data_IF_935103070372
#
_entry.id   IF_935103070372
#
_cell.length_a   1.000
_cell.length_b   1.000
_cell.length_c   1.000
_cell.angle_alpha   90.00
_cell.angle_beta   90.00
_cell.angle_gamma   90.00
#
_symmetry.space_group_name_H-M   'P 1'
#
loop_
_entity.id
_entity.type
_entity.pdbx_description
1 polymer ?
#
# COMPACT_ATOMS: atom_id res chain seq x y z
N UNK A 1 9.63 20.15 -23.58
CA UNK A 1 10.46 19.28 -23.31
C UNK A 1 9.62 17.60 -22.80
N UNK A 2 10.11 16.75 -22.90
CA UNK A 2 9.35 15.59 -22.68
C UNK A 2 9.37 15.78 -20.90
N UNK A 3 8.07 15.50 -20.36
CA UNK A 3 8.15 15.43 -18.79
C UNK A 3 9.46 14.37 -18.26
N UNK A 4 10.35 15.21 -17.60
CA UNK A 4 10.70 14.60 -16.80
C UNK A 4 10.28 13.59 -15.35
N UNK A 5 10.63 12.15 -15.51
CA UNK A 5 9.57 11.97 -14.28
C UNK A 5 9.62 11.98 -12.61
N UNK A 6 8.94 12.75 -12.25
CA UNK A 6 9.34 13.34 -10.73
C UNK A 6 10.10 12.43 -9.79
N UNK A 7 10.17 11.25 -9.48
CA UNK A 7 10.96 10.13 -9.26
C UNK A 7 11.97 9.50 -10.17
N UNK A 8 12.85 9.36 -9.88
CA UNK A 8 13.62 8.09 -10.60
C UNK A 8 14.93 7.54 -10.28
N UNK A 9 14.58 6.14 -9.72
CA UNK A 9 15.51 5.40 -8.92
C UNK A 9 16.09 4.19 -9.92
N UNK A 10 17.27 4.53 -10.03
CA UNK A 10 18.35 3.17 -10.73
C UNK A 10 19.48 2.62 -9.59
N UNK A 11 19.19 0.99 -10.36
CA UNK A 11 19.94 0.10 -9.32
C UNK A 11 19.80 0.45 -7.36
N UNK A 12 19.03 1.01 -6.90
CA UNK A 12 18.84 1.80 -5.75
C UNK A 12 19.23 0.23 -4.83
N UNK A 13 20.07 0.61 -3.96
CA UNK A 13 20.23 -1.15 -2.71
C UNK A 13 20.24 -0.50 -1.28
N UNK A 14 20.24 -1.14 -0.54
CA UNK A 14 20.55 -0.87 0.99
C UNK A 14 20.81 -2.18 1.53
N UNK A 15 21.55 -2.20 2.26
CA UNK A 15 22.22 -3.08 3.42
C UNK A 15 22.54 -2.73 4.33
N UNK A 16 22.48 -3.54 5.21
CA UNK A 16 22.58 -3.44 7.00
C UNK A 16 23.70 -4.52 7.56
N UNK A 17 24.13 -3.71 8.29
CA UNK A 17 25.16 -4.51 8.67
C UNK A 17 24.66 -4.90 10.42
N UNK A 18 24.40 -6.22 10.48
CA UNK A 18 24.22 -6.29 12.14
C UNK A 18 25.09 -6.95 12.50
N UNK A 19 25.82 -6.96 13.73
CA UNK A 19 26.65 -7.62 14.50
C UNK A 19 26.00 -9.05 15.47
N UNK A 20 26.62 -9.69 14.56
CA UNK A 20 26.13 -11.15 15.03
C UNK A 20 26.66 -11.26 16.77
N UNK A 21 26.10 -11.44 17.75
CA UNK A 21 26.36 -11.98 19.07
C UNK A 21 26.47 -13.20 19.56
N UNK A 22 27.16 -13.78 19.71
CA UNK A 22 27.44 -15.13 19.92
C UNK A 22 26.58 -15.11 21.91
N UNK A 23 26.10 -15.98 21.61
CA UNK A 23 25.06 -16.46 23.10
C UNK A 23 26.28 -16.68 24.25
N UNK A 24 26.03 -16.31 25.71
CA UNK A 24 26.68 -17.27 26.73
C UNK A 24 28.06 -16.51 26.77
N UNK A 25 28.71 -16.52 28.37
CA UNK A 25 29.68 -15.73 28.96
C UNK A 25 31.13 -15.79 27.86
N UNK A 26 31.29 -17.12 27.32
CA UNK A 26 32.68 -17.10 26.28
C UNK A 26 32.07 -16.61 25.28
N UNK A 27 31.08 -15.96 24.66
CA UNK A 27 30.49 -15.40 23.55
C UNK A 27 31.20 -13.92 23.71
N UNK A 28 30.61 -13.63 24.98
CA UNK A 28 30.82 -11.98 24.99
C UNK A 28 32.73 -11.89 25.06
N UNK A 29 33.40 -12.49 25.75
CA UNK A 29 34.88 -12.16 25.11
C UNK A 29 35.20 -12.76 23.85
N UNK A 30 34.70 -13.12 22.84
CA UNK A 30 34.95 -13.66 21.89
C UNK A 30 34.33 -12.54 20.94
N UNK A 31 33.52 -11.83 21.23
CA UNK A 31 32.54 -10.75 20.74
C UNK A 31 33.63 -9.42 20.68
N UNK A 32 33.93 -8.97 21.47
CA UNK A 32 35.16 -8.46 22.44
C UNK A 32 36.53 -7.89 21.09
N UNK A 33 36.74 -9.12 20.63
CA UNK A 33 37.71 -9.00 19.62
C UNK A 33 37.80 -9.97 18.06
N UNK A 34 36.53 -10.81 18.09
CA UNK A 34 36.20 -11.04 16.66
C UNK A 34 34.47 -10.28 16.79
N UNK A 35 34.26 -9.56 15.95
CA UNK A 35 32.91 -9.34 15.60
C UNK A 35 32.47 -9.89 14.25
N UNK A 36 31.71 -10.89 14.36
CA UNK A 36 31.28 -11.13 12.63
C UNK A 36 30.14 -10.49 12.58
N UNK A 37 29.86 -9.71 11.23
CA UNK A 37 28.79 -9.12 10.55
C UNK A 37 28.34 -9.50 9.72
N UNK A 38 26.35 -9.87 10.13
CA UNK A 38 26.09 -10.01 9.04
C UNK A 38 25.54 -9.06 7.94
N UNK A 39 25.37 -8.78 6.85
CA UNK A 39 24.92 -8.29 6.34
C UNK A 39 23.19 -8.78 5.44
N UNK A 40 22.31 -7.99 5.89
CA UNK A 40 21.31 -8.06 5.12
C UNK A 40 21.06 -7.35 3.88
N UNK A 41 20.65 -7.32 3.15
CA UNK A 41 20.37 -6.93 2.00
C UNK A 41 18.70 -6.29 2.35
N UNK A 42 18.16 -5.33 2.23
CA UNK A 42 17.03 -4.91 2.84
C UNK A 42 16.22 -4.43 1.82
N UNK A 43 17.02 -3.88 0.29
CA UNK A 43 16.87 -3.53 -0.74
C UNK A 43 17.69 -3.79 -2.16
N UNK A 44 17.59 -4.48 -3.03
CA UNK A 44 18.65 -4.83 -4.01
C UNK A 44 18.15 -4.44 -5.51
N UNK A 45 18.79 -3.58 -5.74
CA UNK A 45 18.71 -3.27 -7.24
C UNK A 45 17.56 -2.47 -7.97
N UNK A 46 16.69 -2.09 -7.24
CA UNK A 46 15.41 -1.61 -7.30
C UNK A 46 15.76 -0.47 -8.59
N UNK A 47 15.13 -0.53 -9.91
CA UNK A 47 14.39 0.59 -10.41
C UNK A 47 13.59 1.39 -10.84
N UNK A 48 12.47 2.38 -10.94
CA UNK A 48 11.90 2.83 -11.43
C UNK A 48 11.79 4.14 -11.76
N UNK A 49 10.53 4.65 -12.13
CA UNK A 49 10.25 5.99 -12.84
C UNK A 49 8.65 6.38 -12.14
N UNK A 50 8.50 7.52 -11.37
CA UNK A 50 7.27 8.09 -11.02
C UNK A 50 7.02 9.70 -11.71
N UNK A 51 5.90 9.17 -12.75
CA UNK A 51 5.14 10.55 -13.17
C UNK A 51 5.13 11.52 -12.42
N UNK A 52 4.79 12.85 -12.78
CA UNK A 52 4.30 14.15 -11.75
C UNK A 52 2.60 13.48 -11.62
N UNK A 53 1.62 13.99 -10.55
CA UNK A 53 0.46 13.52 -10.66
C UNK A 53 -0.06 11.79 -10.31
N UNK A 54 0.99 11.12 -10.67
CA UNK A 54 0.43 9.44 -10.61
C UNK A 54 -0.13 9.08 -8.86
N UNK A 55 -0.65 8.14 -8.87
CA UNK A 55 -0.89 7.52 -7.53
C UNK A 55 -0.32 6.10 -7.76
N UNK A 56 0.88 5.80 -6.99
CA UNK A 56 1.55 4.38 -6.91
C UNK A 56 1.06 3.17 -5.95
N UNK A 57 0.64 2.70 -6.10
CA UNK A 57 0.79 1.77 -4.99
C UNK A 57 1.95 0.62 -4.62
N UNK A 58 2.40 1.03 -3.59
CA UNK A 58 4.15 0.19 -3.10
C UNK A 58 4.06 -1.44 -2.17
N UNK A 59 3.33 -1.81 -2.93
CA UNK A 59 3.32 -3.36 -1.81
C UNK A 59 4.07 -4.37 -1.78
N UNK A 60 3.80 -5.34 -0.75
CA UNK A 60 4.87 -6.45 -0.26
C UNK A 60 4.53 -6.93 1.03
N UNK A 61 4.70 -7.92 1.28
CA UNK A 61 4.77 -8.40 2.38
C UNK A 61 5.81 -8.51 3.33
N UNK A 62 5.56 -8.37 4.91
CA UNK A 62 6.38 -7.92 5.85
C UNK A 62 8.28 -8.56 5.97
N UNK A 63 8.87 -7.35 5.57
CA UNK A 63 9.99 -7.23 5.49
C UNK A 63 10.49 -7.24 4.06
N UNK A 64 9.72 -6.98 2.95
CA UNK A 64 9.94 -7.17 2.10
C UNK A 64 10.75 -5.85 1.63
N UNK A 65 11.06 -5.08 2.05
CA UNK A 65 11.81 -3.29 2.24
C UNK A 65 11.16 -2.46 2.01
N UNK A 66 9.55 -2.22 1.87
CA UNK A 66 8.82 -1.17 1.36
C UNK A 66 9.24 0.10 2.55
N UNK A 67 9.24 -0.12 3.73
CA UNK A 67 9.66 1.32 4.78
C UNK A 67 11.16 1.57 4.39
N UNK A 68 12.04 0.81 4.24
CA UNK A 68 13.38 0.72 3.93
C UNK A 68 13.00 1.94 2.58
N UNK A 69 12.53 1.40 1.55
CA UNK A 69 12.59 2.39 0.50
C UNK A 69 12.25 3.63 0.30
N UNK A 70 11.08 3.75 1.22
CA UNK A 70 10.59 4.97 1.85
C UNK A 70 11.26 5.71 2.35
N UNK A 71 12.21 5.23 3.43
CA UNK A 71 13.07 5.82 4.26
C UNK A 71 14.30 6.47 3.20
N UNK A 72 14.59 5.72 2.18
CA UNK A 72 15.84 6.26 0.93
C UNK A 72 15.12 7.51 0.05
N UNK A 73 13.46 7.56 -0.10
CA UNK A 73 12.94 7.87 -0.85
C UNK A 73 12.89 9.32 -0.66
N UNK A 74 12.74 9.44 0.93
CA UNK A 74 12.58 10.77 1.72
C UNK A 74 13.56 10.85 2.59
N UNK A 75 14.83 10.98 1.82
CA UNK A 75 16.22 11.21 2.62
C UNK A 75 16.73 10.93 3.88
N UNK A 76 15.41 9.65 4.55
CA UNK A 76 15.69 9.45 5.78
C UNK A 76 16.96 8.36 6.08
N UNK A 77 17.36 7.71 4.79
CA UNK A 77 18.25 6.85 4.80
C UNK A 77 18.87 7.15 3.58
N UNK A 78 20.53 6.84 3.74
CA UNK A 78 21.65 6.70 2.48
C UNK A 78 21.62 5.44 2.04
N UNK A 79 20.93 5.68 0.74
CA UNK A 79 21.25 3.99 -0.02
C UNK A 79 22.44 3.50 0.01
N UNK A 80 22.67 2.32 0.16
CA UNK A 80 24.82 1.52 -0.20
C UNK A 80 24.81 1.71 -1.40
N UNK A 81 24.13 1.87 -2.60
CA UNK A 81 24.30 2.10 -3.78
C UNK A 81 23.58 2.47 -4.92
N UNK A 82 23.67 2.92 -6.39
CA UNK A 82 22.66 3.25 -6.90
C UNK A 82 22.43 4.52 -7.05
N UNK A 83 20.97 5.21 -7.73
CA UNK A 83 20.62 6.51 -8.24
C UNK A 83 19.61 6.72 -7.57
N UNK A 84 19.44 7.83 -6.88
CA UNK A 84 17.49 8.33 -6.81
C UNK A 84 17.87 9.97 -6.85
N UNK A 85 17.05 10.36 -7.76
CA UNK A 85 16.44 11.65 -7.72
C UNK A 85 14.69 11.67 -7.67
N UNK A 86 14.57 12.78 -6.68
CA UNK A 86 13.10 13.23 -6.74
C UNK A 86 12.79 14.77 -6.04
N UNK A 87 12.05 14.91 -7.28
CA UNK A 87 11.63 16.33 -7.55
C UNK A 87 13.03 17.35 -8.17
N UNK A 88 14.29 16.78 -8.39
CA UNK A 88 14.92 17.59 -8.81
C UNK A 88 15.92 17.37 -8.07
N UNK A 89 15.90 16.85 -6.76
CA UNK A 89 16.84 16.56 -5.69
C UNK A 89 17.51 15.19 -5.56
N UNK A 90 18.64 15.18 -4.83
CA UNK A 90 18.91 14.22 -4.65
C UNK A 90 18.69 13.99 -2.72
N UNK A 91 17.90 13.24 -2.37
CA UNK A 91 17.21 13.48 -1.12
C UNK A 91 18.03 13.45 0.38
N UNK A 92 19.10 12.52 0.31
CA UNK A 92 19.65 12.41 1.67
C UNK A 92 21.17 13.79 1.20
N UNK A 93 21.80 14.17 0.24
CA UNK A 93 22.34 15.57 -0.33
C UNK A 93 21.78 16.95 -0.01
N UNK A 94 20.68 17.13 -0.78
CA UNK A 94 20.37 18.53 -0.11
C UNK A 94 18.97 18.52 0.61
N UNK A 95 18.89 17.69 1.88
CA UNK A 95 17.99 17.09 2.42
C UNK A 95 16.88 18.35 2.77
N UNK A 96 17.65 19.34 3.38
CA UNK A 96 16.88 20.65 4.10
C UNK A 96 15.90 21.58 2.60
N UNK A 97 16.53 21.91 1.55
CA UNK A 97 15.61 22.09 0.51
C UNK A 97 14.77 20.93 0.12
N UNK A 98 15.35 19.66 0.25
CA UNK A 98 14.31 18.78 -0.56
C UNK A 98 12.91 18.11 0.35
N UNK A 99 13.05 18.32 1.76
CA UNK A 99 11.68 18.22 2.95
C UNK A 99 11.21 19.25 2.60
N UNK A 100 10.94 20.69 2.19
CA UNK A 100 10.25 21.32 1.76
C UNK A 100 9.42 21.12 0.90
N UNK A 101 9.53 20.00 -0.28
CA UNK A 101 8.81 19.69 -1.82
C UNK A 101 8.20 18.39 -1.24
N UNK A 102 8.27 18.12 -0.05
CA UNK A 102 7.50 16.59 0.24
C UNK A 102 6.59 16.55 1.23
N UNK A 103 5.59 15.93 1.64
CA UNK A 103 4.78 15.52 2.78
C UNK A 103 5.14 14.10 3.20
N UNK A 104 4.88 13.75 4.16
CA UNK A 104 5.49 12.42 4.63
C UNK A 104 4.63 11.99 5.56
N UNK A 105 3.90 10.59 5.76
CA UNK A 105 2.90 10.28 6.95
C UNK A 105 3.37 8.51 7.16
N UNK A 106 3.90 8.43 8.40
CA UNK A 106 4.18 7.24 8.78
C UNK A 106 2.81 6.83 9.59
N UNK A 107 1.97 5.84 9.21
CA UNK A 107 1.06 5.17 10.13
C UNK A 107 0.86 5.05 11.14
N UNK A 108 2.12 4.81 11.76
CA UNK A 108 2.45 4.37 13.22
C UNK A 108 3.16 5.76 13.96
N UNK A 109 3.35 7.18 13.80
CA UNK A 109 3.62 8.05 13.88
C UNK A 109 3.05 9.36 13.68
N UNK A 110 3.09 10.48 14.55
CA UNK A 110 2.47 11.32 14.02
C UNK A 110 3.64 12.29 13.94
N UNK A 111 3.51 13.60 13.61
CA UNK A 111 4.14 14.60 13.27
C UNK A 111 3.40 15.66 14.07
N UNK A 112 2.34 15.48 14.74
CA UNK A 112 1.94 16.47 15.44
C UNK A 112 2.81 16.49 16.71
N UNK A 113 2.49 17.84 17.47
CA UNK A 113 2.78 17.92 18.57
C UNK A 113 2.01 17.11 19.81
N UNK A 114 2.41 16.25 20.53
CA UNK A 114 1.56 15.42 21.25
C UNK A 114 0.87 15.96 22.70
N UNK A 115 0.89 17.45 23.35
CA UNK A 115 0.33 17.75 24.27
C UNK A 115 -0.35 19.22 23.69
N UNK A 116 0.09 19.54 22.79
CA UNK A 116 -0.74 20.60 22.18
C UNK A 116 -2.12 21.00 21.51
N UNK A 117 -2.76 21.55 21.50
CA UNK A 117 -3.87 21.12 20.18
C UNK A 117 -3.58 21.42 18.98
N UNK A 118 -4.09 20.24 17.89
CA UNK A 118 -4.01 20.29 16.63
C UNK A 118 -3.40 21.37 15.79
N UNK A 119 -4.52 22.63 16.01
CA UNK A 119 -4.45 23.71 15.68
C UNK A 119 -2.70 24.29 15.96
N UNK A 120 -2.24 24.09 16.73
CA UNK A 120 -1.30 24.99 17.28
C UNK A 120 0.11 24.18 16.83
N UNK A 121 -0.19 22.53 16.57
CA UNK A 121 1.10 22.34 15.82
C UNK A 121 1.15 22.38 13.93
N UNK A 122 -0.22 23.23 13.58
CA UNK A 122 -0.32 23.03 12.53
C UNK A 122 0.07 24.48 11.92
N UNK A 123 -0.11 25.58 13.32
CA UNK A 123 0.52 27.31 13.03
C UNK A 123 2.09 27.00 13.09
N UNK A 124 2.23 26.00 14.27
CA UNK A 124 3.85 25.93 13.90
C UNK A 124 4.24 25.32 12.73
N UNK A 125 3.50 24.12 11.90
CA UNK A 125 4.60 23.41 10.33
C UNK A 125 4.03 24.77 9.61
N UNK A 126 2.98 25.36 10.02
CA UNK A 126 3.14 26.91 8.56
C UNK A 126 4.11 27.95 8.99
N UNK A 127 4.97 28.07 9.77
CA UNK A 127 6.09 28.62 10.30
C UNK A 127 7.07 27.72 9.76
N UNK A 128 7.10 27.01 9.83
CA UNK A 128 8.30 26.40 9.34
C UNK A 128 8.33 25.72 7.68
N UNK A 129 7.42 25.53 7.70
CA UNK A 129 7.71 25.45 5.66
C UNK A 129 6.84 27.16 5.27
N UNK A 130 6.78 28.24 6.11
CA UNK A 130 6.87 29.47 5.22
C UNK A 130 5.92 29.59 4.54
N UNK A 131 4.43 29.34 4.96
CA UNK A 131 3.30 29.39 4.53
C UNK A 131 2.50 30.46 4.76
N UNK A 132 2.00 30.92 4.09
CA UNK A 132 1.57 32.30 4.31
C UNK A 132 0.07 32.30 4.97
N UNK A 133 -0.56 33.22 5.93
CA UNK A 133 -1.44 33.23 6.28
C UNK A 133 -2.77 33.07 5.46
N UNK A 134 -3.00 33.78 4.58
CA UNK A 134 -4.01 32.96 3.40
C UNK A 134 -4.24 32.09 3.06
N UNK A 135 -3.20 31.11 2.43
CA UNK A 135 -3.15 29.99 2.07
C UNK A 135 -3.30 29.18 3.22
N UNK A 136 -2.92 29.05 4.30
CA UNK A 136 -3.09 28.56 5.52
C UNK A 136 -4.80 28.52 5.82
N UNK A 137 -4.88 29.32 5.95
CA UNK A 137 -6.65 29.63 6.26
C UNK A 137 -7.34 28.70 5.15
N UNK A 138 -6.90 29.01 3.96
CA UNK A 138 -7.70 28.40 2.58
C UNK A 138 -7.88 27.01 2.38
N UNK A 139 -6.25 26.57 2.80
CA UNK A 139 -5.83 25.15 2.80
C UNK A 139 -6.74 24.59 4.36
N UNK A 140 -6.62 24.89 5.21
CA UNK A 140 -7.39 24.49 6.52
C UNK A 140 -9.26 24.30 6.18
N UNK A 141 -9.71 25.22 5.44
CA UNK A 141 -11.08 25.37 5.31
C UNK A 141 -11.30 24.38 4.28
N UNK A 142 -10.52 23.91 3.11
CA UNK A 142 -10.69 23.03 2.34
C UNK A 142 -10.32 21.47 2.71
N UNK A 143 -9.50 21.87 3.77
CA UNK A 143 -9.19 19.79 4.74
C UNK A 143 -10.56 19.65 5.42
N UNK A 144 -10.71 21.22 6.08
CA UNK A 144 -12.21 20.48 6.88
C UNK A 144 -13.11 20.26 6.39
N UNK A 145 -13.30 20.83 4.92
CA UNK A 145 -14.79 20.02 4.24
C UNK A 145 -14.58 18.91 3.75
N UNK A 146 -13.45 18.22 3.60
CA UNK A 146 -13.57 16.44 3.28
C UNK A 146 -12.78 16.00 4.31
N UNK A 147 -12.44 16.19 5.29
CA UNK A 147 -11.65 15.47 6.67
C UNK A 147 -12.43 15.67 7.41
N UNK A 148 -12.89 16.85 7.75
CA UNK A 148 -14.22 17.26 8.91
C UNK A 148 -12.75 17.73 10.47
N UNK A 149 -11.88 18.89 10.31
CA UNK A 149 -11.42 19.15 11.15
C UNK A 149 -11.45 19.76 12.31
N UNK A 150 -12.76 20.94 12.21
CA UNK A 150 -12.80 21.60 13.10
C UNK A 150 -13.27 20.87 14.23
N UNK A 151 -13.62 20.09 14.44
CA UNK A 151 -13.86 18.96 15.63
C UNK A 151 -12.65 18.65 16.56
N UNK A 152 -11.41 18.64 15.93
CA UNK A 152 -10.36 18.28 16.51
C UNK A 152 -9.70 19.55 16.59
N UNK A 153 -9.26 20.49 16.23
CA UNK A 153 -8.46 21.78 15.84
C UNK A 153 -8.15 21.72 17.36
N UNK A 154 -9.03 22.64 18.52
CA UNK A 154 -8.63 22.68 19.40
C UNK A 154 -8.27 21.79 20.46
N UNK A 155 -8.54 19.84 19.93
CA UNK A 155 -8.34 19.38 20.98
C UNK A 155 -6.32 18.54 20.64
N UNK A 156 -6.01 18.53 21.73
CA UNK A 156 -4.85 18.02 22.09
C UNK A 156 -4.43 16.19 21.66
N UNK A 157 -3.08 16.29 21.07
CA UNK A 157 -3.34 15.24 19.97
C UNK A 157 -3.56 13.81 20.89
N UNK A 158 -2.94 14.26 21.79
CA UNK A 158 -2.84 12.51 22.57
C UNK A 158 -4.31 12.26 23.21
N UNK A 159 -5.34 13.46 22.87
CA UNK A 159 -6.98 12.72 23.56
C UNK A 159 -7.26 12.29 21.64
N UNK A 160 -7.37 12.46 20.48
CA UNK A 160 -7.46 11.92 19.32
C UNK A 160 -7.26 10.46 19.44
N UNK A 161 -8.00 9.85 18.67
CA UNK A 161 -7.99 8.69 18.38
C UNK A 161 -7.47 8.58 16.99
N UNK A 162 -7.21 7.45 16.92
CA UNK A 162 -6.25 6.73 15.52
C UNK A 162 -6.84 7.36 14.24
N UNK A 163 -8.10 7.37 13.95
CA UNK A 163 -8.41 7.60 13.03
C UNK A 163 -8.60 9.43 12.52
N UNK A 164 -8.83 9.97 13.94
CA UNK A 164 -8.70 11.73 14.41
C UNK A 164 -7.85 11.83 13.94
N UNK A 165 -6.68 11.43 14.47
CA UNK A 165 -4.79 11.39 14.45
C UNK A 165 -4.19 11.52 12.77
N UNK A 166 -4.91 10.37 12.52
CA UNK A 166 -4.23 10.20 10.95
C UNK A 166 -4.58 10.80 10.07
N UNK A 167 -6.48 11.59 9.91
CA UNK A 167 -7.18 12.74 9.39
C UNK A 167 -6.25 14.53 9.25
N UNK A 168 -5.62 14.43 11.03
CA UNK A 168 -4.73 15.97 11.04
C UNK A 168 -3.36 15.66 10.61
N UNK A 169 -2.94 14.38 10.56
CA UNK A 169 -1.49 13.97 10.06
C UNK A 169 -1.75 14.46 8.92
N UNK A 170 -2.19 14.01 7.82
CA UNK A 170 -2.56 14.02 6.24
C UNK A 170 -2.73 15.80 5.68
N UNK A 171 -3.60 16.69 6.70
CA UNK A 171 -3.58 17.73 7.06
C UNK A 171 -2.51 17.88 7.13
N UNK A 172 -1.80 17.96 7.89
CA UNK A 172 -0.06 18.40 8.78
C UNK A 172 0.83 18.12 7.45
N UNK A 173 0.79 17.14 6.54
CA UNK A 173 1.46 16.31 5.56
C UNK A 173 1.45 17.54 4.06
N UNK A 174 0.27 17.87 4.24
CA UNK A 174 -0.19 18.53 2.77
C UNK A 174 -0.19 20.16 2.66
N UNK A 175 -0.05 20.97 4.26
CA UNK A 175 -0.22 22.14 4.80
C UNK A 175 0.43 22.85 3.99
N UNK A 176 2.12 22.31 3.44
CA UNK A 176 2.48 23.41 2.75
C UNK A 176 2.78 22.88 1.06
N UNK A 177 1.29 22.10 0.69
CA UNK A 177 1.28 22.16 -0.56
C UNK A 177 2.37 21.20 -1.54
N UNK A 178 2.77 20.34 -0.74
CA UNK A 178 3.80 19.59 -1.62
C UNK A 178 3.50 18.78 -3.27
N UNK A 179 4.04 18.84 -4.11
CA UNK A 179 4.03 17.99 -4.75
C UNK A 179 4.26 16.58 -5.04
N UNK A 180 4.73 16.23 -4.25
CA UNK A 180 4.67 14.94 -3.37
C UNK A 180 4.34 14.44 -2.23
N UNK A 181 3.91 13.47 -2.13
CA UNK A 181 3.11 12.61 -0.98
C UNK A 181 3.55 11.02 -0.57
N UNK A 182 4.59 11.13 0.31
CA UNK A 182 4.46 9.50 0.60
C UNK A 182 3.89 9.13 2.08
N UNK A 183 3.14 7.61 1.53
CA UNK A 183 2.44 7.47 2.99
C UNK A 183 2.71 5.83 3.19
N UNK A 184 3.29 5.69 3.84
CA UNK A 184 3.80 4.48 4.77
C UNK A 184 2.47 4.02 5.76
N UNK A 185 2.08 3.22 4.94
CA UNK A 185 0.46 2.53 5.88
C UNK A 185 -0.37 3.46 6.63
N UNK A 186 -1.01 4.36 5.72
CA UNK A 186 -1.95 5.14 6.32
C UNK A 186 -3.48 4.92 7.09
N UNK A 187 -3.43 3.43 6.74
CA UNK A 187 -5.07 2.80 6.48
C UNK A 187 -5.18 2.19 7.75
N UNK A 188 -3.57 1.39 8.30
CA UNK A 188 -3.10 0.56 9.23
C UNK A 188 -3.83 0.80 10.78
N UNK A 189 -4.73 -0.14 10.69
CA UNK A 189 -5.78 0.15 12.32
C UNK A 189 -6.97 0.85 12.48
N UNK A 190 -7.60 1.41 11.23
CA UNK A 190 -8.75 2.07 10.88
C UNK A 190 -9.56 1.48 10.98
N UNK A 191 -10.84 1.71 11.34
CA UNK A 191 -11.82 1.56 11.28
C UNK A 191 -12.32 1.76 9.58
N UNK A 192 -13.45 1.04 9.16
CA UNK A 192 -13.63 1.25 7.20
C UNK A 192 -14.43 2.44 7.20
N UNK A 193 -14.74 3.52 8.12
CA UNK A 193 -15.56 4.74 8.20
C UNK A 193 -14.25 5.72 8.08
N UNK A 194 -13.48 5.21 8.71
CA UNK A 194 -11.96 6.21 8.85
C UNK A 194 -11.04 5.76 6.94
N UNK A 195 -11.53 4.60 7.04
CA UNK A 195 -10.53 4.43 5.76
C UNK A 195 -11.05 5.03 4.73
N UNK A 196 -12.15 5.08 4.28
CA UNK A 196 -13.79 5.57 3.24
C UNK A 196 -12.91 7.38 3.10
N UNK A 197 -12.90 8.09 4.22
CA UNK A 197 -12.83 9.07 4.69
C UNK A 197 -11.48 9.80 3.90
N UNK A 198 -10.15 8.65 4.29
CA UNK A 198 -8.60 9.22 4.01
C UNK A 198 -8.65 8.77 2.37
N UNK A 199 -9.22 7.70 2.17
CA UNK A 199 -9.55 7.36 0.75
C UNK A 199 -9.93 8.39 -0.16
N UNK A 200 -11.27 9.11 0.35
CA UNK A 200 -11.82 9.74 -0.58
C UNK A 200 -10.87 11.70 -0.83
N UNK A 201 -10.18 11.64 0.51
CA UNK A 201 -9.14 12.92 0.42
C UNK A 201 -8.56 12.59 -0.35
N UNK A 202 -7.26 11.25 -0.39
CA UNK A 202 -6.38 11.18 -1.41
C UNK A 202 -6.81 11.90 -2.51
N UNK A 203 -7.68 11.08 -3.25
CA UNK A 203 -8.19 11.19 -4.50
C UNK A 203 -8.90 12.77 -4.75
N UNK A 204 -9.34 13.11 -4.00
CA UNK A 204 -9.71 14.43 -4.01
C UNK A 204 -8.31 15.64 -4.24
N UNK A 205 -7.48 15.50 -3.32
CA UNK A 205 -5.99 16.43 -3.42
C UNK A 205 -5.12 15.66 -4.74
N UNK A 206 -5.12 14.88 -5.04
CA UNK A 206 -4.56 14.20 -6.62
C UNK A 206 -5.25 15.01 -7.81
N UNK A 207 -6.84 14.76 -7.44
CA UNK A 207 -7.65 15.43 -8.75
C UNK A 207 -7.71 16.77 -8.53
N UNK A 208 -7.19 17.71 -7.58
CA UNK A 208 -7.47 18.96 -7.63
C UNK A 208 -6.06 19.94 -7.71
N UNK A 209 -5.19 18.82 -7.11
CA UNK A 209 -3.34 20.12 -6.89
C UNK A 209 -2.37 19.04 -7.77
N UNK A 210 -3.01 17.56 -8.30
CA UNK A 210 -2.07 16.85 -8.63
C UNK A 210 -0.91 16.50 -8.54
N UNK A 211 -1.40 16.27 -6.98
CA UNK A 211 -0.02 15.69 -5.90
C UNK A 211 0.39 14.17 -6.19
N UNK A 212 1.54 14.04 -6.36
CA UNK A 212 1.64 12.45 -6.96
C UNK A 212 1.67 12.19 -5.96
N UNK A 213 1.29 10.76 -5.36
CA UNK A 213 1.53 10.03 -4.01
C UNK A 213 1.70 8.69 -4.48
N UNK A 214 2.54 8.12 -3.50
CA UNK A 214 3.53 6.69 -3.18
C UNK A 214 2.64 6.55 -1.79
N UNK A 215 1.89 5.52 -2.43
CA UNK A 215 1.29 5.04 -1.01
C UNK A 215 2.00 3.23 -0.83
N UNK A 216 2.02 2.80 0.36
CA UNK A 216 2.59 1.44 0.92
C UNK A 216 1.39 1.01 1.83
N UNK A 217 1.14 0.42 1.60
CA UNK A 217 -0.44 -0.52 2.39
C UNK A 217 -0.38 -1.92 2.21
N UNK A 218 -0.79 -2.94 2.76
CA UNK A 218 -0.93 -4.19 3.32
C UNK A 218 -2.65 -4.16 2.65
N UNK A 219 -3.55 -3.34 2.51
CA UNK A 219 -4.83 -3.22 2.51
C UNK A 219 -4.93 -3.06 1.18
N UNK A 220 -5.45 -4.38 -0.04
CA UNK A 220 -5.45 -3.82 -1.50
C UNK A 220 -6.88 -3.31 -1.68
N UNK A 221 -7.80 -2.85 -0.52
CA UNK A 221 -8.89 -2.18 -0.71
C UNK A 221 -8.81 -0.90 -1.53
N UNK A 222 -7.37 -0.07 -0.74
CA UNK A 222 -6.60 0.95 -0.74
C UNK A 222 -5.83 1.13 -2.14
N UNK A 223 -4.97 0.41 -2.61
CA UNK A 223 -4.66 -0.10 -3.72
C UNK A 223 -5.68 0.27 -5.09
N UNK A 224 -6.87 -0.57 -5.02
CA UNK A 224 -7.93 -0.63 -5.98
C UNK A 224 -8.34 0.35 -5.78
N UNK A 225 -9.03 0.66 -5.56
CA UNK A 225 -9.49 2.45 -5.22
C UNK A 225 -8.80 3.64 -4.94
N UNK A 226 -7.59 3.59 -4.73
CA UNK A 226 -6.83 4.50 -5.66
C UNK A 226 -5.74 4.55 -6.35
N UNK A 227 -4.87 3.69 -6.35
CA UNK A 227 -3.95 3.63 -7.40
C UNK A 227 -4.08 2.73 -8.61
N UNK A 228 -3.74 3.56 -10.33
CA UNK A 228 -3.58 2.79 -11.53
C UNK A 228 -2.63 2.05 -11.46
N UNK A 229 -1.24 2.10 -11.36
CA UNK A 229 -0.09 1.67 -11.20
C UNK A 229 -0.31 1.11 -9.71
N UNK A 230 0.62 -0.08 -9.79
CA UNK A 230 1.19 -0.84 -8.74
C UNK A 230 2.90 -1.45 -8.84
N UNK A 231 3.65 -1.41 -7.83
CA UNK A 231 4.76 -1.86 -7.87
C UNK A 231 5.19 -3.11 -6.81
N UNK A 232 4.99 -4.63 -6.89
CA UNK A 232 5.19 -5.20 -5.90
C UNK A 232 6.72 -5.75 -5.54
N UNK A 233 6.96 -5.74 -4.32
CA UNK A 233 8.43 -5.85 -3.71
C UNK A 233 8.51 -7.35 -3.07
N UNK A 234 9.04 -8.30 -3.25
CA UNK A 234 9.55 -9.22 -2.36
C UNK A 234 10.81 -9.12 -2.02
N UNK A 235 11.28 -9.50 -0.81
CA UNK A 235 12.72 -9.87 -0.35
C UNK A 235 13.73 -8.50 -1.32
N UNK A 236 13.43 -7.35 -1.15
CA UNK A 236 14.15 -6.40 -1.20
C UNK A 236 14.07 -6.05 -2.81
N UNK A 237 13.38 -7.31 -3.76
CA UNK A 237 13.37 -6.44 -5.36
C UNK A 237 11.98 -7.04 -6.27
N UNK A 238 11.94 -5.80 -6.79
CA UNK A 238 10.94 -5.38 -7.56
C UNK A 238 10.40 -6.76 -8.49
N UNK A 239 9.13 -6.80 -8.08
CA UNK A 239 8.89 -8.11 -8.48
C UNK A 239 7.84 -7.66 -9.94
N UNK A 240 7.31 -6.46 -9.57
CA UNK A 240 5.87 -5.76 -10.95
C UNK A 240 6.23 -4.85 -10.77
N UNK A 241 6.00 -3.84 -11.53
CA UNK A 241 5.92 -2.47 -11.85
C UNK A 241 5.14 -2.46 -13.24
N UNK A 242 3.62 -2.27 -13.13
CA UNK A 242 2.88 -1.51 -14.41
C UNK A 242 1.65 -1.34 -13.91
N UNK A 243 0.58 -1.34 -14.73
CA UNK A 243 -1.12 -1.00 -14.53
C UNK A 243 -1.48 -2.02 -13.66
N UNK A 244 -2.40 -1.61 -12.27
CA UNK A 244 -2.92 -2.47 -11.89
C UNK A 244 -4.10 -3.78 -12.69
N UNK A 245 -5.09 -2.36 -13.58
CA UNK A 245 -5.71 -3.18 -14.54
C UNK A 245 -5.22 -4.51 -15.56
N UNK A 246 -3.85 -4.13 -15.87
CA UNK A 246 -3.07 -5.03 -16.69
C UNK A 246 -2.78 -6.41 -15.83
N UNK A 247 -2.53 -6.09 -14.83
CA UNK A 247 -2.17 -7.33 -13.78
C UNK A 247 -3.28 -8.48 -13.52
N UNK A 248 -4.60 -7.54 -13.50
CA UNK A 248 -6.19 -7.92 -13.14
C UNK A 248 -6.39 -8.98 -14.23
N UNK A 249 -5.94 -8.22 -15.36
CA UNK A 249 -6.36 -9.07 -16.87
C UNK A 249 -5.52 -10.01 -17.23
N UNK A 250 -3.98 -10.51 -16.70
CA UNK A 250 -3.44 -11.43 -16.93
C UNK A 250 -3.46 -12.38 -15.89
N UNK A 251 -3.69 -12.05 -14.93
CA UNK A 251 -4.33 -13.26 -13.55
C UNK A 251 -4.98 -13.54 -13.57
N UNK A 252 -5.89 -12.63 -13.74
CA UNK A 252 -7.47 -13.42 -13.44
C UNK A 252 -8.18 -13.95 -14.12
N UNK A 253 -7.41 -15.23 -14.51
CA UNK A 253 -7.87 -16.38 -15.30
C UNK A 253 -9.11 -16.96 -14.49
N UNK A 254 -9.00 -16.95 -12.83
CA UNK A 254 -10.15 -17.49 -12.30
C UNK A 254 -11.29 -16.79 -11.97
N UNK A 255 -11.90 -17.56 -12.25
CA UNK A 255 -13.67 -16.88 -11.44
C UNK A 255 -14.12 -17.60 -10.15
N UNK A 256 -14.75 -17.15 -9.70
CA UNK A 256 -15.49 -18.03 -8.59
C UNK A 256 -16.78 -17.93 -8.61
N UNK A 257 -17.67 -18.91 -8.40
CA UNK A 257 -18.83 -18.91 -8.41
C UNK A 257 -19.32 -19.30 -6.90
N UNK A 258 -19.69 -18.48 -5.98
CA UNK A 258 -20.03 -18.88 -4.31
C UNK A 258 -21.65 -18.89 -4.59
N UNK A 259 -22.18 -19.91 -3.91
CA UNK A 259 -23.27 -20.87 -4.31
C UNK A 259 -24.36 -21.26 -2.70
N UNK A 260 -25.59 -20.74 -2.08
CA UNK A 260 -25.82 -21.44 -1.11
C UNK A 260 -26.86 -22.18 -1.17
N UNK A 261 -26.59 -23.82 -0.64
CA UNK A 261 -27.59 -24.91 -0.91
C UNK A 261 -29.02 -24.38 -0.43
N UNK A 262 -30.00 -24.63 -0.44
CA UNK A 262 -31.24 -24.58 -0.14
C UNK A 262 -31.44 -25.42 1.06
N UNK A 263 -31.17 -26.58 0.85
CA UNK A 263 -31.13 -27.86 2.12
C UNK A 263 -29.83 -28.45 2.28
N UNK A 264 -29.52 -29.32 3.45
CA UNK A 264 -28.19 -30.38 3.68
C UNK A 264 -28.39 -31.42 2.60
N UNK A 265 -29.57 -31.89 2.41
CA UNK A 265 -30.09 -33.91 1.59
C UNK A 265 -29.24 -33.19 0.37
N UNK A 266 -29.15 -32.17 -0.24
CA UNK A 266 -28.46 -31.89 -1.51
C UNK A 266 -26.57 -32.00 -1.79
N UNK A 267 -26.18 -32.42 -0.30
CA UNK A 267 -24.80 -32.44 -0.47
C UNK A 267 -24.38 -33.35 -1.31
N UNK A 268 -24.91 -34.60 -1.39
CA UNK A 268 -24.33 -35.84 -2.25
C UNK A 268 -24.11 -35.33 -3.78
N UNK A 269 -25.04 -34.40 -3.95
CA UNK A 269 -25.07 -34.42 -5.45
C UNK A 269 -24.04 -33.16 -5.89
N UNK A 270 -23.37 -32.50 -4.82
CA UNK A 270 -22.17 -31.77 -5.24
C UNK A 270 -20.83 -32.66 -5.82
N UNK A 271 -20.93 -33.96 -5.66
CA UNK A 271 -19.81 -34.70 -6.46
C UNK A 271 -19.99 -35.04 -7.80
N UNK A 272 -21.39 -34.47 -8.15
CA UNK A 272 -21.69 -34.32 -9.90
C UNK A 272 -21.20 -33.31 -10.55
N UNK A 273 -21.09 -32.43 -10.04
CA UNK A 273 -20.40 -30.86 -10.47
C UNK A 273 -19.10 -30.80 -10.61
N UNK A 274 -18.19 -31.52 -9.49
CA UNK A 274 -16.87 -31.88 -9.52
C UNK A 274 -16.25 -32.73 -10.77
N UNK A 275 -15.21 -31.65 -11.14
CA UNK A 275 -14.35 -32.07 -12.84
C UNK A 275 -13.39 -31.40 -12.77
N UNK A 276 -12.10 -32.05 -13.93
CA UNK A 276 -11.26 -31.33 -13.88
C UNK A 276 -10.84 -30.06 -14.14
N UNK A 277 -10.31 -29.21 -13.87
CA UNK A 277 -10.52 -27.77 -13.76
C UNK A 277 -11.42 -26.95 -13.14
N UNK A 278 -12.11 -27.56 -12.27
CA UNK A 278 -13.03 -26.85 -11.18
C UNK A 278 -12.43 -27.33 -9.74
N UNK A 279 -12.43 -26.17 -9.13
CA UNK A 279 -11.81 -26.56 -7.58
C UNK A 279 -13.20 -25.99 -6.42
N UNK A 280 -13.89 -26.92 -6.12
CA UNK A 280 -14.99 -27.10 -5.15
C UNK A 280 -14.40 -26.89 -3.73
N UNK A 281 -15.19 -25.50 -3.08
CA UNK A 281 -14.52 -25.62 -1.26
C UNK A 281 -16.03 -25.29 -1.03
N UNK A 282 -15.75 -25.78 0.25
CA UNK A 282 -16.95 -25.61 1.48
C UNK A 282 -16.63 -24.42 2.01
N UNK A 283 -17.81 -23.21 1.88
CA UNK A 283 -17.22 -21.95 2.44
C UNK A 283 -17.85 -21.87 4.50
N UNK A 284 -19.00 -22.77 4.20
CA UNK A 284 -19.57 -22.75 5.54
C UNK A 284 -20.82 -24.22 5.56
N UNK A 285 -21.96 -24.17 6.23
CA UNK A 285 -22.28 -25.02 6.45
C UNK A 285 -23.17 -25.64 4.69
N UNK A 286 -23.72 -24.64 4.11
CA UNK A 286 -24.56 -24.60 3.14
C UNK A 286 -24.22 -24.27 2.25
N UNK A 287 -22.92 -23.35 2.13
CA UNK A 287 -22.56 -22.37 0.90
C UNK A 287 -20.97 -23.23 0.73
N UNK A 288 -21.20 -23.31 -0.49
CA UNK A 288 -19.78 -23.69 -1.70
C UNK A 288 -19.44 -22.61 -2.14
N UNK A 289 -18.09 -22.59 -2.79
CA UNK A 289 -17.30 -21.96 -3.91
C UNK A 289 -16.78 -22.32 -4.63
N UNK A 290 -16.82 -22.32 -5.87
CA UNK A 290 -16.24 -23.13 -7.30
C UNK A 290 -15.31 -22.28 -7.67
N UNK A 291 -13.78 -22.45 -7.70
CA UNK A 291 -13.41 -21.59 -8.05
C UNK A 291 -12.80 -22.42 -10.09
N UNK A 292 -12.78 -21.77 -10.90
CA UNK A 292 -12.57 -22.24 -12.19
C UNK A 292 -11.96 -21.31 -13.57
N UNK A 293 -11.32 -21.67 -14.35
CA UNK A 293 -10.90 -20.76 -15.29
C UNK A 293 -11.43 -20.59 -16.19
N UNK A 294 -11.71 -18.78 -16.39
CA UNK A 294 -12.85 -18.38 -17.36
C UNK A 294 -12.64 -18.86 -18.62
N UNK A 295 -11.47 -19.32 -18.72
CA UNK A 295 -10.77 -19.65 -20.34
C UNK A 295 -11.13 -20.68 -21.02
N UNK A 296 -10.95 -21.74 -19.95
CA UNK A 296 -11.74 -22.84 -20.50
C UNK A 296 -12.54 -23.42 -19.97
N UNK A 297 -13.72 -22.73 -19.06
CA UNK A 297 -15.10 -22.82 -18.91
C UNK A 297 -15.81 -22.06 -19.17
N UNK A 298 -17.14 -21.72 -19.96
CA UNK A 298 -17.78 -20.32 -19.74
C UNK A 298 -18.48 -20.32 -18.61
N UNK A 299 -18.70 -19.27 -17.67
CA UNK A 299 -19.29 -19.09 -16.71
C UNK A 299 -20.91 -19.25 -16.77
N UNK A 300 -21.54 -19.33 -17.56
CA UNK A 300 -22.97 -19.38 -17.86
C UNK A 300 -23.10 -21.08 -18.14
N UNK A 301 -22.14 -21.91 -18.73
CA UNK A 301 -22.18 -23.18 -18.62
C UNK A 301 -21.84 -23.66 -17.13
N UNK A 302 -21.31 -23.50 -16.35
CA UNK A 302 -20.92 -23.79 -15.20
C UNK A 302 -22.04 -23.61 -14.31
N UNK A 303 -22.86 -22.09 -14.72
CA UNK A 303 -24.03 -21.82 -13.40
C UNK A 303 -25.50 -22.85 -14.48
N UNK A 304 -25.17 -23.12 -15.35
CA UNK A 304 -26.54 -24.18 -15.93
C UNK A 304 -26.45 -25.29 -15.12
N UNK A 305 -24.98 -25.56 -14.92
CA UNK A 305 -24.39 -27.09 -14.39
C UNK A 305 -25.04 -27.38 -13.01
N UNK A 306 -24.69 -26.07 -12.36
CA UNK A 306 -24.91 -25.85 -10.77
C UNK A 306 -26.32 -26.22 -10.77
N UNK A 307 -27.18 -25.25 -11.80
CA UNK A 307 -28.63 -24.99 -11.77
C UNK A 307 -29.32 -26.62 -11.93
N UNK A 308 -29.26 -27.47 -12.66
CA UNK A 308 -29.53 -28.45 -13.33
C UNK A 308 -29.58 -29.32 -12.02
N UNK A 309 -28.00 -29.55 -10.95
CA UNK A 309 -27.67 -30.17 -10.26
C UNK A 309 -27.97 -30.39 -8.67
N UNK A 310 -28.04 -29.39 -8.66
CA UNK A 310 -28.42 -28.79 -6.85
C UNK A 310 -29.34 -27.25 -6.94
N UNK A 311 -30.52 -27.68 -6.18
CA UNK A 311 -31.44 -26.23 -5.59
C UNK A 311 -30.63 -25.56 -5.01
N UNK A 312 -30.75 -24.63 -5.42
CA UNK A 312 -29.62 -23.15 -4.82
C UNK A 312 -31.06 -22.07 -3.85
N UNK A 313 -30.50 -21.25 -3.15
CA UNK A 313 -31.24 -20.52 -2.24
C UNK A 313 -30.20 -19.09 -2.92
N UNK A 314 -29.54 -18.92 -3.00
CA UNK A 314 -28.42 -17.90 -3.39
C UNK A 314 -27.36 -17.97 -4.41
N UNK A 315 -26.78 -17.12 -5.35
CA UNK A 315 -25.52 -17.02 -6.41
C UNK A 315 -25.30 -15.73 -6.32
N UNK A 316 -23.54 -15.88 -6.25
CA UNK A 316 -22.58 -15.21 -6.29
C UNK A 316 -21.25 -15.43 -7.09
N UNK A 317 -21.33 -14.24 -8.32
CA UNK A 317 -20.54 -14.50 -9.43
C UNK A 317 -19.31 -13.36 -8.82
N UNK A 318 -18.05 -13.61 -8.53
CA UNK A 318 -16.82 -13.32 -8.28
C UNK A 318 -15.95 -13.29 -9.28
N UNK A 319 -14.86 -12.26 -9.53
CA UNK A 319 -13.33 -12.21 -9.55
C UNK A 319 -12.98 -13.16 -8.51
N UNK A 320 -11.22 -13.36 -8.93
CA UNK A 320 -10.56 -13.99 -7.96
C UNK A 320 -10.33 -12.76 -7.21
N UNK A 321 -9.99 -12.63 -5.83
CA UNK A 321 -9.45 -11.84 -4.88
C UNK A 321 -8.36 -11.06 -5.07
N UNK A 322 -8.01 -9.94 -5.41
CA UNK A 322 -6.30 -9.46 -5.62
C UNK A 322 -5.33 -9.87 -4.69
N UNK A 323 -5.81 -10.55 -3.64
CA UNK A 323 -4.97 -11.11 -2.43
C UNK A 323 -4.16 -12.48 -3.00
N UNK A 324 -5.34 -12.94 -3.29
CA UNK A 324 -5.09 -14.47 -4.07
C UNK A 324 -3.61 -14.30 -5.04
N UNK A 325 -3.87 -13.30 -6.01
CA UNK A 325 -3.17 -12.69 -7.40
C UNK A 325 -1.89 -12.68 -7.11
N UNK A 326 -1.80 -11.60 -5.78
CA UNK A 326 -0.37 -11.27 -5.08
C UNK A 326 0.07 -12.02 -4.26
N UNK A 327 -0.35 -13.40 -3.52
CA UNK A 327 0.35 -14.22 -2.90
C UNK A 327 0.63 -15.41 -4.12
N UNK A 328 -0.13 -15.34 -5.40
CA UNK A 328 0.51 -16.28 -6.43
C UNK A 328 1.78 -15.70 -7.07
N UNK A 329 2.20 -14.36 -7.16
CA UNK A 329 3.32 -13.54 -7.19
C UNK A 329 4.20 -14.29 -6.71
N UNK A 330 4.05 -13.91 -5.16
CA UNK A 330 5.22 -14.32 -4.27
C UNK A 330 5.29 -15.90 -4.02
N UNK A 331 4.96 -16.71 -4.25
CA UNK A 331 5.04 -18.32 -5.02
C UNK A 331 5.98 -18.46 -5.89
N UNK A 332 5.83 -17.13 -6.83
CA UNK A 332 6.55 -17.44 -7.84
C UNK A 332 5.65 -17.86 -9.12
N UNK A 333 4.63 -18.15 -8.94
CA UNK A 333 3.80 -19.13 -9.80
C UNK A 333 3.56 -18.49 -10.98
N UNK A 334 3.14 -16.91 -11.32
CA UNK A 334 2.86 -16.23 -11.70
C UNK A 334 3.61 -14.82 -12.44
N UNK A 335 4.99 -15.00 -12.34
CA UNK A 335 6.48 -14.22 -12.30
C UNK A 335 6.23 -14.18 -14.22
N UNK A 336 6.20 -15.47 -14.72
CA UNK A 336 6.42 -16.13 -15.82
C UNK A 336 5.35 -15.38 -17.13
N UNK A 337 4.11 -15.35 -16.28
CA UNK A 337 2.65 -14.66 -16.92
C UNK A 337 2.70 -13.29 -16.98
N UNK A 338 3.62 -12.59 -15.93
CA UNK A 338 3.90 -10.99 -15.66
C UNK A 338 4.93 -10.08 -17.01
N UNK A 339 5.19 -10.92 -17.43
CA UNK A 339 6.84 -10.86 -18.17
C UNK A 339 6.78 -10.75 -19.67
N UNK A 340 5.54 -11.50 -19.88
CA UNK A 340 5.45 -11.89 -21.27
C UNK A 340 3.85 -10.53 -21.64
#
# INVERSE_FOLDING_TARGET
MPNSPLISVRDLSKNFRSAHRREGLWGGIVNLFHREYRTVEAVSKISFEIEPGEMVGYIGPNGAGKSTTIKMLTGILVPSSGELVSNGFVPWRERTAYVRTIGVVFGQRTQLWWDIAVIESLKLLRRIYDVSQRDFDERIETFDQILGLRDYLNTPVRKLSLGERMRCDLAAALLHNPPLLFLDEPTIGLDVVAKDHIRHFLRAINQRYHTTVLLTTHDLDDIEELCRRIMIIDHGRLLYDGPLALLKQKLLRTKQVKFALRDKEQLPQLAAIEREGLKLERVDELTWRISFDRTRIATADLIRQILGTVEIRDLLIEDEPIEELIKRIYAGEALHEVHT
#
